data_IF_391128427559
#
_entry.id   IF_391128427559
#
_cell.length_a   1.000
_cell.length_b   1.000
_cell.length_c   1.000
_cell.angle_alpha   90.00
_cell.angle_beta   90.00
_cell.angle_gamma   90.00
#
_symmetry.space_group_name_H-M   'P 1'
#
loop_
_entity.id
_entity.type
_entity.pdbx_description
1 polymer ?
#
# COMPACT_ATOMS: atom_id res chain seq x y z
N UNK A 1 7.88 -44.13 12.10
CA UNK A 1 6.39 -44.28 11.97
C UNK A 1 5.53 -43.24 13.44
N UNK A 2 4.96 -42.47 13.12
CA UNK A 2 5.14 -41.15 13.59
C UNK A 2 3.99 -41.06 14.94
N UNK A 3 3.52 -40.97 16.14
CA UNK A 3 2.73 -40.70 16.69
C UNK A 3 2.17 -40.28 16.04
N UNK A 4 0.35 -40.54 15.95
CA UNK A 4 -0.53 -40.16 15.21
C UNK A 4 -1.20 -38.76 16.01
N UNK A 5 -0.39 -38.67 17.37
CA UNK A 5 -0.84 -37.19 17.83
C UNK A 5 0.15 -36.38 17.21
N UNK A 6 1.55 -36.62 17.09
CA UNK A 6 2.25 -35.70 16.06
C UNK A 6 1.74 -35.15 15.03
N UNK A 7 1.21 -35.78 14.20
CA UNK A 7 0.77 -35.88 12.69
C UNK A 7 -0.47 -35.18 12.38
N UNK A 8 -1.12 -34.84 13.49
CA UNK A 8 -2.12 -34.26 13.22
C UNK A 8 -2.37 -32.66 13.55
N UNK A 9 -1.18 -32.29 14.90
CA UNK A 9 -0.77 -31.11 15.32
C UNK A 9 0.01 -30.58 13.59
N UNK A 10 0.97 -30.99 13.25
CA UNK A 10 1.36 -30.84 12.68
C UNK A 10 0.79 -30.11 11.05
N UNK A 11 0.13 -31.37 10.67
CA UNK A 11 -0.69 -30.77 9.69
C UNK A 11 -1.66 -30.16 10.25
N UNK A 12 -2.11 -29.30 11.01
CA UNK A 12 -2.98 -28.67 11.61
C UNK A 12 -2.37 -27.34 11.17
N UNK A 13 -1.06 -27.27 12.49
CA UNK A 13 -0.01 -25.71 12.16
C UNK A 13 -0.10 -25.77 10.74
N UNK A 14 0.29 -26.65 10.07
CA UNK A 14 0.65 -26.14 8.69
C UNK A 14 -1.17 -25.62 7.36
N UNK A 15 -2.04 -26.32 7.67
CA UNK A 15 -3.26 -25.25 7.52
C UNK A 15 -3.13 -24.37 7.90
N UNK A 16 -3.08 -23.74 9.48
CA UNK A 16 -3.52 -21.98 9.64
C UNK A 16 -2.34 -21.33 9.32
N UNK A 17 -0.55 -22.10 9.29
CA UNK A 17 -0.14 -21.14 8.57
C UNK A 17 -0.23 -20.91 7.28
N UNK A 18 -0.87 -21.38 6.84
CA UNK A 18 -1.49 -21.88 5.34
C UNK A 18 -2.25 -20.27 4.79
N UNK A 19 -3.24 -20.36 5.49
CA UNK A 19 -4.82 -19.53 6.08
C UNK A 19 -4.40 -18.28 6.32
N UNK A 20 -2.87 -17.92 7.72
CA UNK A 20 -2.79 -16.89 7.51
C UNK A 20 -2.03 -16.18 6.73
N UNK A 21 -1.14 -17.11 5.64
CA UNK A 21 -0.40 -16.32 4.87
C UNK A 21 -1.34 -16.03 3.89
N UNK A 22 -2.31 -16.89 2.99
CA UNK A 22 -3.70 -16.23 2.68
C UNK A 22 -4.23 -15.16 2.73
N UNK A 23 -4.63 -14.90 4.33
CA UNK A 23 -5.12 -13.76 4.84
C UNK A 23 -4.16 -12.61 4.40
N UNK A 24 -2.73 -12.97 4.86
CA UNK A 24 -2.27 -11.34 4.53
C UNK A 24 -2.49 -11.04 2.93
N UNK A 25 -1.82 -12.18 2.09
CA UNK A 25 -2.34 -12.14 0.97
C UNK A 25 -3.05 -10.98 0.22
N UNK A 26 -4.29 -11.36 0.89
CA UNK A 26 -5.97 -10.73 0.44
C UNK A 26 -5.85 -9.72 1.32
N UNK A 27 -5.05 -9.71 2.69
CA UNK A 27 -4.67 -7.92 2.85
C UNK A 27 -3.84 -7.13 2.24
N UNK A 28 -2.94 -7.06 1.43
CA UNK A 28 -1.99 -6.85 0.56
C UNK A 28 -2.71 -5.96 -0.63
N UNK A 29 -3.48 -7.60 -1.33
CA UNK A 29 -3.94 -7.15 -2.39
C UNK A 29 -5.28 -5.90 -2.36
N UNK A 30 -6.14 -5.89 -1.34
CA UNK A 30 -6.55 -4.76 -0.38
C UNK A 30 -6.22 -3.70 -0.36
N UNK A 31 -5.13 -3.52 -0.07
CA UNK A 31 -4.48 -2.41 0.27
C UNK A 31 -4.03 -1.87 -1.26
N UNK A 32 -3.79 -2.54 -2.00
CA UNK A 32 -3.46 -1.90 -3.58
C UNK A 32 -4.30 -1.16 -4.15
N UNK A 33 -5.74 -2.50 -4.24
CA UNK A 33 -6.92 -1.62 -4.77
C UNK A 33 -7.39 -0.10 -3.86
N UNK A 34 -7.66 -0.39 -2.91
CA UNK A 34 -7.59 0.69 -2.07
C UNK A 34 -6.91 2.04 -2.47
N UNK A 35 -5.43 1.78 -2.98
CA UNK A 35 -4.27 3.21 -3.58
C UNK A 35 -4.41 3.07 -4.90
N UNK A 36 -4.55 2.15 -5.17
CA UNK A 36 -5.54 2.18 -7.03
C UNK A 36 -6.31 3.32 -7.42
N UNK A 37 -7.44 3.07 -6.00
CA UNK A 37 -8.94 3.66 -6.25
C UNK A 37 -9.02 5.73 -5.99
N UNK A 38 -7.63 5.23 -4.76
CA UNK A 38 -7.23 6.77 -4.58
C UNK A 38 -6.88 7.57 -5.58
N UNK A 39 -5.67 6.58 -5.99
CA UNK A 39 -4.79 7.23 -7.21
C UNK A 39 -5.75 7.90 -7.79
N UNK A 40 -6.89 7.39 -9.01
CA UNK A 40 -7.51 7.40 -9.44
C UNK A 40 -8.76 9.06 -9.16
N UNK A 41 -9.12 8.80 -8.01
CA UNK A 41 -9.88 9.86 -7.59
C UNK A 41 -8.93 11.20 -6.96
N UNK A 42 -7.56 10.98 -7.28
CA UNK A 42 -6.59 12.78 -6.85
C UNK A 42 -6.37 12.85 -8.54
N UNK A 43 -6.36 11.93 -9.51
CA UNK A 43 -5.82 12.13 -10.85
C UNK A 43 -6.94 13.02 -11.40
N UNK A 44 -8.29 12.46 -11.25
CA UNK A 44 -9.61 12.84 -11.88
C UNK A 44 -10.17 14.38 -11.33
N UNK A 45 -9.26 14.40 -9.46
CA UNK A 45 -9.86 15.60 -9.26
C UNK A 45 -8.70 16.55 -9.34
N UNK A 46 -7.29 16.67 -9.50
CA UNK A 46 -6.48 17.24 -10.24
C UNK A 46 -7.10 17.69 -11.85
N UNK A 47 -6.89 16.75 -12.72
CA UNK A 47 -7.18 16.80 -13.94
C UNK A 47 -9.04 17.66 -14.00
N UNK A 48 -9.79 17.42 -13.25
CA UNK A 48 -10.85 18.64 -13.31
C UNK A 48 -11.16 19.89 -12.65
N UNK A 49 -9.97 19.99 -11.41
CA UNK A 49 -9.64 21.39 -10.98
C UNK A 49 -8.60 22.22 -12.24
N UNK A 50 -7.97 21.61 -12.90
CA UNK A 50 -7.30 22.40 -14.44
C UNK A 50 -8.26 22.58 -15.25
N UNK A 51 -8.87 21.63 -15.53
CA UNK A 51 -9.62 21.93 -17.09
C UNK A 51 -10.83 23.02 -16.42
N UNK A 52 -11.75 23.43 -14.71
CA UNK A 52 -11.87 24.55 -14.63
C UNK A 52 -11.18 25.68 -14.49
N UNK A 53 -10.07 25.51 -14.13
CA UNK A 53 -8.71 26.70 -14.19
C UNK A 53 -9.08 27.58 -15.85
N UNK A 54 -9.06 26.28 -16.57
CA UNK A 54 -8.57 26.92 -18.39
C UNK A 54 -9.56 27.20 -18.14
N UNK A 55 -11.13 27.40 -18.25
CA UNK A 55 -12.15 27.43 -18.47
C UNK A 55 -12.84 28.97 -17.75
N UNK A 56 -12.52 29.01 -16.44
CA UNK A 56 -12.60 30.17 -15.74
C UNK A 56 -11.27 31.23 -16.19
N UNK A 57 -10.32 31.14 -16.52
CA UNK A 57 -9.17 32.06 -17.25
C UNK A 57 -10.02 32.33 -18.68
N UNK A 58 -10.63 31.57 -19.56
CA UNK A 58 -10.98 32.12 -20.75
C UNK A 58 -12.49 33.09 -20.83
N UNK A 59 -12.81 32.91 -19.67
CA UNK A 59 -14.44 33.47 -18.88
C UNK A 59 -14.16 34.59 -18.39
N UNK A 60 -12.20 35.34 -18.21
CA UNK A 60 -12.35 36.44 -17.46
C UNK A 60 -12.84 36.56 -15.77
N UNK A 61 -12.78 35.53 -15.32
CA UNK A 61 -12.83 35.19 -14.21
C UNK A 61 -11.98 35.74 -13.12
N UNK A 62 -12.42 36.16 -12.12
CA UNK A 62 -11.43 37.00 -11.04
C UNK A 62 -10.11 36.05 -10.91
N UNK A 63 -8.97 36.64 -10.38
CA UNK A 63 -7.58 36.30 -10.37
C UNK A 63 -7.51 35.27 -9.24
N UNK A 64 -8.49 35.90 -8.03
CA UNK A 64 -8.38 34.89 -6.75
C UNK A 64 -9.00 33.44 -7.05
N UNK A 65 -10.14 33.31 -7.93
CA UNK A 65 -10.90 32.27 -8.47
C UNK A 65 -9.71 31.15 -9.28
N UNK A 66 -8.75 31.54 -10.26
CA UNK A 66 -7.75 30.85 -10.88
C UNK A 66 -6.83 30.15 -9.81
N UNK A 67 -6.47 31.71 -8.86
CA UNK A 67 -4.81 30.98 -8.17
C UNK A 67 -5.64 30.03 -7.31
N UNK A 68 -7.03 29.92 -6.60
CA UNK A 68 -7.12 28.43 -6.16
C UNK A 68 -7.81 27.21 -6.41
N UNK A 69 -7.93 27.24 -7.96
CA UNK A 69 -8.16 26.43 -8.77
C UNK A 69 -6.80 25.52 -9.19
N UNK A 70 -5.60 26.41 -9.72
CA UNK A 70 -4.38 25.59 -9.73
C UNK A 70 -3.93 25.48 -8.86
N UNK A 71 -3.74 26.12 -7.89
CA UNK A 71 -3.17 25.47 -6.44
C UNK A 71 -3.72 24.28 -6.02
N UNK A 72 -4.85 24.00 -5.82
CA UNK A 72 -5.80 22.74 -5.77
C UNK A 72 -5.60 21.56 -6.89
N UNK A 73 -4.69 21.84 -7.87
CA UNK A 73 -4.37 20.65 -9.02
C UNK A 73 -3.09 20.29 -8.88
N UNK A 74 -2.63 21.45 -8.66
CA UNK A 74 -0.93 21.46 -8.51
C UNK A 74 -0.58 20.37 -7.02
N UNK A 75 -1.48 20.75 -5.78
CA UNK A 75 -1.18 20.12 -4.54
C UNK A 75 -2.34 18.58 -4.91
N UNK A 76 -2.86 18.07 -5.84
CA UNK A 76 -3.37 16.83 -5.79
C UNK A 76 -2.62 15.98 -6.22
N UNK A 77 -1.76 16.80 -7.53
CA UNK A 77 -0.65 16.11 -8.26
C UNK A 77 0.70 15.81 -7.74
N UNK A 78 0.88 16.74 -6.74
CA UNK A 78 2.24 16.46 -5.43
C UNK A 78 1.49 15.73 -4.57
N UNK A 79 0.61 15.35 -4.14
CA UNK A 79 -0.62 13.89 -3.17
C UNK A 79 -0.49 12.75 -3.87
N UNK A 80 -0.87 12.55 -5.32
CA UNK A 80 -0.57 11.35 -6.20
C UNK A 80 0.61 11.51 -6.47
N UNK A 81 1.56 11.37 -6.38
CA UNK A 81 3.28 11.30 -6.51
C UNK A 81 3.51 10.61 -5.44
N UNK A 82 3.12 11.25 -4.26
CA UNK A 82 3.87 10.89 -2.92
C UNK A 82 2.91 9.07 -2.71
N UNK A 83 1.69 9.40 -3.27
CA UNK A 83 1.06 7.72 -3.09
C UNK A 83 1.39 6.72 -4.14
N UNK A 84 2.06 7.09 -5.40
CA UNK A 84 2.72 6.20 -5.91
C UNK A 84 4.04 5.76 -5.34
N UNK A 85 4.98 6.78 -5.12
CA UNK A 85 6.02 6.68 -4.75
C UNK A 85 5.94 5.63 -3.26
N UNK A 86 5.36 5.90 -2.13
CA UNK A 86 5.03 5.58 -1.20
C UNK A 86 4.49 4.21 -0.65
N UNK A 87 3.65 3.74 -1.55
CA UNK A 87 2.16 3.04 -1.24
C UNK A 87 2.55 1.98 -2.04
N UNK A 88 2.35 2.60 -3.73
CA UNK A 88 2.63 1.41 -5.23
C UNK A 88 3.76 1.18 -5.57
N UNK A 89 5.10 1.46 -4.76
CA UNK A 89 6.50 0.87 -5.27
C UNK A 89 6.14 -0.82 -4.86
N UNK A 90 6.54 -1.69 -6.12
CA UNK A 90 6.29 -2.74 -6.02
C UNK A 90 7.33 -3.28 -4.36
N UNK A 91 6.95 -3.87 -3.57
CA UNK A 91 7.92 -4.17 -2.78
C UNK A 91 7.76 -5.32 -3.04
N UNK A 92 8.88 -5.67 -2.74
CA UNK A 92 9.51 -7.49 -3.32
C UNK A 92 8.31 -8.17 -2.02
N UNK A 93 7.08 -8.89 -2.46
CA UNK A 93 6.21 -9.72 -1.74
C UNK A 93 7.16 -11.12 -1.71
N UNK A 94 7.43 -11.35 -0.23
CA UNK A 94 8.23 -12.68 0.51
C UNK A 94 7.62 -13.92 -0.20
N UNK A 95 7.39 -15.02 -0.89
CA UNK A 95 6.57 -16.12 -1.24
C UNK A 95 6.39 -16.80 -0.02
N UNK A 96 5.34 -17.00 0.58
CA UNK A 96 5.08 -18.03 2.00
C UNK A 96 5.64 -19.29 1.77
N UNK A 97 5.75 -19.35 0.49
CA UNK A 97 6.23 -20.95 0.08
C UNK A 97 8.49 -20.90 0.53
N UNK A 98 8.57 -21.48 0.91
CA UNK A 98 10.25 -21.66 1.02
C UNK A 98 10.80 -22.17 -0.57
N UNK A 99 11.79 -21.50 -0.87
CA UNK A 99 12.58 -22.12 -2.35
C UNK A 99 12.86 -23.57 -2.11
N UNK A 100 12.93 -24.12 -3.44
CA UNK A 100 13.21 -25.42 -3.05
C UNK A 100 14.50 -26.23 -2.74
N UNK A 101 15.21 -24.84 -2.70
CA UNK A 101 16.66 -24.73 -2.67
C UNK A 101 16.88 -24.62 -1.06
N UNK A 102 15.68 -24.36 -0.38
CA UNK A 102 16.52 -23.95 1.29
C UNK A 102 15.82 -26.04 1.51
N UNK A 103 14.91 -26.32 0.91
CA UNK A 103 13.95 -27.49 1.29
C UNK A 103 14.77 -28.99 0.95
N UNK A 104 15.77 -28.68 -0.14
CA UNK A 104 16.78 -29.41 -0.26
C UNK A 104 18.27 -29.08 -0.40
N UNK A 105 18.87 -29.23 0.77
CA UNK A 105 20.19 -28.67 0.78
C UNK A 105 20.85 -29.96 1.82
N UNK A 106 22.39 -30.54 1.61
CA UNK A 106 22.76 -31.02 2.56
C UNK A 106 22.61 -31.37 4.35
N UNK A 107 22.48 -29.80 4.24
CA UNK A 107 21.95 -29.99 5.71
C UNK A 107 20.97 -30.99 6.03
N UNK A 108 19.43 -30.17 5.22
CA UNK A 108 18.15 -31.21 5.76
C UNK A 108 18.53 -32.36 5.02
N UNK A 109 19.23 -32.77 4.57
CA UNK A 109 19.58 -34.30 4.19
C UNK A 109 19.82 -35.10 5.14
N UNK A 110 20.99 -34.56 6.27
CA UNK A 110 20.96 -35.35 7.63
C UNK A 110 20.10 -34.50 8.84
N UNK A 111 19.24 -33.71 8.37
CA UNK A 111 18.67 -33.60 9.98
C UNK A 111 17.41 -34.39 10.03
N UNK A 112 16.95 -34.72 11.37
CA UNK A 112 15.49 -35.31 11.83
C UNK A 112 14.27 -34.54 11.46
N UNK A 113 13.55 -35.61 10.80
CA UNK A 113 12.40 -34.67 10.20
C UNK A 113 11.21 -33.79 11.39
N UNK A 114 11.73 -33.62 12.08
CA UNK A 114 11.32 -32.64 13.38
C UNK A 114 11.79 -31.61 13.31
N UNK A 115 12.90 -31.45 13.17
CA UNK A 115 13.73 -30.42 13.18
C UNK A 115 13.72 -29.90 11.63
N UNK A 116 13.62 -30.13 10.76
CA UNK A 116 13.31 -30.01 9.46
C UNK A 116 11.93 -29.11 9.44
N UNK A 117 10.97 -30.07 9.65
CA UNK A 117 9.77 -28.99 10.31
C UNK A 117 9.42 -27.77 10.70
N UNK A 118 10.51 -27.56 12.10
CA UNK A 118 10.03 -26.72 12.89
C UNK A 118 10.79 -25.35 12.11
N UNK A 119 11.93 -26.01 11.42
CA UNK A 119 12.51 -24.63 10.58
C UNK A 119 11.59 -24.12 9.52
N UNK A 120 10.86 -24.63 8.55
CA UNK A 120 10.53 -24.73 7.53
C UNK A 120 9.03 -23.89 8.34
N UNK A 121 8.38 -23.96 9.48
CA UNK A 121 7.25 -22.99 10.15
C UNK A 121 8.02 -21.83 10.43
N UNK A 122 9.36 -22.03 11.38
CA UNK A 122 10.02 -20.81 11.76
C UNK A 122 9.97 -19.49 10.17
N UNK A 123 10.69 -20.60 9.04
CA UNK A 123 10.84 -19.64 7.71
C UNK A 123 9.45 -19.14 7.57
N UNK A 124 8.14 -20.02 7.50
CA UNK A 124 7.08 -19.55 7.11
C UNK A 124 6.53 -18.04 7.61
N UNK A 125 6.99 -18.44 8.82
CA UNK A 125 6.46 -17.28 10.00
C UNK A 125 6.79 -15.76 9.57
N UNK A 126 8.11 -15.82 9.29
CA UNK A 126 9.37 -14.87 8.91
C UNK A 126 8.48 -14.21 8.16
N UNK A 127 8.82 -14.72 6.62
CA UNK A 127 8.06 -14.02 5.30
C UNK A 127 6.65 -13.70 5.78
N UNK A 128 5.59 -14.16 6.78
CA UNK A 128 4.59 -13.69 7.27
C UNK A 128 4.61 -11.90 8.15
N UNK A 129 5.61 -12.44 9.42
CA UNK A 129 6.09 -11.06 9.56
C UNK A 129 6.35 -9.81 8.97
N UNK A 130 7.33 -10.12 7.66
CA UNK A 130 7.89 -9.29 7.17
C UNK A 130 7.18 -8.69 5.81
N UNK A 131 6.30 -9.57 5.70
CA UNK A 131 4.68 -9.19 4.90
C UNK A 131 4.12 -8.05 5.28
N UNK A 132 3.29 -8.68 6.51
CA UNK A 132 2.89 -7.68 7.51
C UNK A 132 3.37 -6.30 8.14
N UNK A 133 4.67 -5.95 8.34
CA UNK A 133 5.43 -4.68 8.23
C UNK A 133 5.78 -4.22 7.27
N UNK A 134 5.84 -4.81 5.84
CA UNK A 134 5.89 -3.79 4.56
C UNK A 134 4.03 -3.20 4.38
N UNK A 135 2.98 -4.22 5.26
CA UNK A 135 1.57 -3.86 4.79
C UNK A 135 1.71 -2.81 5.68
N UNK A 136 1.44 -2.40 6.69
CA UNK A 136 1.66 -1.81 8.13
C UNK A 136 1.82 -0.18 7.56
N UNK A 137 3.66 -0.47 7.22
CA UNK A 137 4.25 0.98 6.28
C UNK A 137 2.99 1.16 5.54
N UNK A 138 3.12 0.54 4.11
CA UNK A 138 2.17 1.18 3.39
C UNK A 138 1.01 1.58 3.81
N UNK A 139 0.09 0.57 4.54
CA UNK A 139 -1.45 1.05 5.41
C UNK A 139 -1.39 2.69 5.93
N UNK A 140 -0.01 2.78 6.84
CA UNK A 140 0.08 4.44 7.10
C UNK A 140 0.29 5.25 6.49
N UNK A 141 0.73 5.20 5.53
CA UNK A 141 1.29 6.04 4.09
C UNK A 141 -0.52 6.31 3.36
N UNK A 142 -1.11 5.42 3.22
CA UNK A 142 -1.95 5.41 2.67
C UNK A 142 -3.33 6.01 3.36
N UNK A 143 -3.56 6.03 4.25
CA UNK A 143 -3.93 6.66 5.49
C UNK A 143 -3.33 8.45 5.37
N UNK A 144 -2.52 8.68 5.73
CA UNK A 144 -1.86 9.71 5.63
C UNK A 144 -2.47 10.83 4.47
N UNK A 145 -2.06 9.94 3.17
CA UNK A 145 -2.29 10.57 1.49
C UNK A 145 -4.00 10.88 2.35
N UNK A 146 -4.71 9.86 2.34
CA UNK A 146 -6.47 9.95 2.63
C UNK A 146 -6.65 11.46 3.37
N UNK A 147 -6.01 11.92 4.30
CA UNK A 147 -6.24 13.14 5.05
C UNK A 147 -5.08 13.88 4.32
N UNK A 148 -4.16 14.08 3.92
CA UNK A 148 -3.83 14.95 2.81
C UNK A 148 -4.82 15.64 1.91
N UNK A 149 -5.32 14.25 1.05
CA UNK A 149 -6.32 15.08 0.10
C UNK A 149 -7.68 15.46 0.38
N UNK A 150 -8.40 14.93 1.83
CA UNK A 150 -9.27 15.33 2.57
C UNK A 150 -9.02 17.63 2.94
N UNK A 151 -7.95 17.93 2.99
CA UNK A 151 -7.08 18.77 3.59
C UNK A 151 -7.63 20.29 2.13
N UNK A 152 -8.05 18.94 0.66
CA UNK A 152 -7.73 20.19 -0.66
C UNK A 152 -8.71 21.70 0.03
N UNK A 153 -9.73 21.73 0.11
CA UNK A 153 -10.66 22.68 0.29
C UNK A 153 -9.82 23.72 1.05
N UNK A 154 -9.41 23.59 2.25
CA UNK A 154 -8.12 24.61 2.60
C UNK A 154 -6.89 24.80 1.43
N UNK A 155 -6.27 24.14 0.92
CA UNK A 155 -5.88 24.87 0.63
C UNK A 155 -6.05 25.83 -0.74
N UNK A 156 -7.17 25.29 -1.20
CA UNK A 156 -8.18 26.30 -2.58
C UNK A 156 -8.19 27.49 -1.97
N UNK A 157 -8.83 27.43 -0.35
CA UNK A 157 -8.92 28.71 0.45
C UNK A 157 -7.35 29.87 0.62
N UNK A 158 -6.36 28.79 0.61
CA UNK A 158 -5.03 29.60 0.87
C UNK A 158 -4.31 30.00 -0.15
N UNK A 159 -4.70 29.31 -1.58
CA UNK A 159 -4.32 29.41 -2.48
C UNK A 159 -5.22 31.11 -3.42
N UNK A 160 -6.48 30.70 -3.24
CA UNK A 160 -7.56 31.98 -3.63
C UNK A 160 -7.01 33.22 -2.72
N UNK A 161 -6.75 33.00 -1.14
CA UNK A 161 -6.58 34.22 -0.46
C UNK A 161 -5.31 34.77 -1.14
N UNK A 162 -4.02 34.08 -0.82
CA UNK A 162 -2.70 34.61 -1.54
C UNK A 162 -3.01 35.30 -2.71
N UNK A 163 -4.10 34.93 -3.82
CA UNK A 163 -3.68 35.65 -4.99
C UNK A 163 -4.71 37.02 -5.42
N UNK A 164 -5.51 37.04 -3.70
CA UNK A 164 -6.27 38.50 -3.25
C UNK A 164 -5.57 39.33 -2.72
N UNK A 165 -4.52 38.94 -2.48
CA UNK A 165 -4.07 39.80 -1.55
C UNK A 165 -2.89 40.41 -2.21
N UNK A 166 -1.90 39.61 -3.19
CA UNK A 166 -0.86 40.60 -3.91
C UNK A 166 -1.69 41.13 -5.87
N UNK A 167 -2.56 41.47 -5.63
CA UNK A 167 -3.82 42.37 -6.35
C UNK A 167 -4.90 42.94 -5.95
#
# INVERSE_FOLDING_TARGET
>A
MWPWEMKWLFDYTDSEAQANADFQIECINSLERAANNLLILLLTGAGGALALFVSIRNDGAPLWLQGGMLASSVYLFAIACVLVLKCMQASDIAPPTNDPKNLYNSKTAMMNCLVLKKEILESKQRCIESNRDCANIKGKWLNIVSIMATATPVVFGIGAAAFRLIW
#
